data_IF_199331897687
#
_entry.id   IF_199331897687
#
_cell.length_a   1.000
_cell.length_b   1.000
_cell.length_c   1.000
_cell.angle_alpha   90.00
_cell.angle_beta   90.00
_cell.angle_gamma   90.00
#
_symmetry.space_group_name_H-M   'P 1'
#
loop_
_entity.id
_entity.type
_entity.pdbx_description
1 polymer ?
#
# COMPACT_ATOMS: atom_id res chain seq x y z
N UNK A 1 15.33 -2.24 28.23
CA UNK A 1 15.58 -1.07 27.65
C UNK A 1 16.66 -1.29 26.53
N UNK A 2 15.89 -1.65 25.24
CA UNK A 2 17.14 -1.32 24.15
C UNK A 2 17.33 0.08 23.91
N UNK A 3 18.55 -0.61 23.50
CA UNK A 3 19.98 0.96 23.53
C UNK A 3 19.52 1.74 22.72
N UNK A 4 19.57 2.80 22.28
CA UNK A 4 19.36 3.89 21.21
C UNK A 4 20.74 3.25 20.51
N UNK A 5 20.80 3.06 18.85
CA UNK A 5 22.02 2.54 18.22
C UNK A 5 22.55 4.11 18.02
N UNK A 6 23.60 4.31 17.77
CA UNK A 6 24.64 5.67 17.88
C UNK A 6 24.53 5.93 16.24
N UNK A 7 24.14 4.68 15.30
CA UNK A 7 24.00 4.97 14.26
C UNK A 7 22.70 5.57 13.37
N UNK A 8 21.82 4.70 13.62
CA UNK A 8 20.38 4.53 13.44
C UNK A 8 19.71 5.65 14.36
N UNK A 9 18.73 6.43 13.67
CA UNK A 9 18.04 7.80 14.51
C UNK A 9 16.72 6.72 14.46
N UNK A 10 16.39 5.88 13.49
CA UNK A 10 14.81 5.56 13.42
C UNK A 10 15.46 4.01 12.62
N UNK A 11 15.51 3.01 13.06
CA UNK A 11 15.90 1.33 12.69
C UNK A 11 14.21 0.82 12.14
N UNK A 12 13.16 1.53 12.48
CA UNK A 12 11.96 1.00 12.03
C UNK A 12 11.53 1.42 10.15
N UNK A 13 12.43 2.66 10.01
CA UNK A 13 12.48 2.80 8.70
C UNK A 13 13.29 1.64 7.32
N UNK A 14 13.85 1.25 8.05
CA UNK A 14 14.19 0.06 7.38
C UNK A 14 13.75 -1.23 7.02
N UNK A 15 12.88 -1.64 7.91
CA UNK A 15 11.75 -2.80 8.17
C UNK A 15 11.23 -2.82 6.69
N UNK A 16 11.40 -3.60 6.06
CA UNK A 16 10.45 -4.23 4.80
C UNK A 16 8.92 -4.27 4.63
N UNK A 17 8.26 -3.96 5.84
CA UNK A 17 6.94 -3.82 5.80
C UNK A 17 6.43 -2.07 6.06
N UNK A 18 7.86 -1.15 6.01
CA UNK A 18 8.05 0.46 6.00
C UNK A 18 7.30 0.94 5.09
N UNK A 19 6.14 1.07 5.16
CA UNK A 19 5.31 2.22 4.19
C UNK A 19 5.59 3.74 4.01
N UNK A 20 6.68 4.35 3.23
CA UNK A 20 6.91 5.75 3.50
C UNK A 20 5.59 6.69 3.23
N UNK A 21 5.25 7.76 3.63
CA UNK A 21 5.25 8.99 3.14
C UNK A 21 4.54 9.19 1.51
N UNK A 22 5.61 9.76 1.09
CA UNK A 22 5.79 10.11 0.13
C UNK A 22 6.67 8.76 -1.12
N UNK A 23 6.12 8.27 -1.76
CA UNK A 23 7.03 7.36 -2.44
C UNK A 23 7.23 7.67 -3.80
N UNK A 24 8.73 7.91 -4.03
CA UNK A 24 9.88 8.70 -4.98
C UNK A 24 9.61 7.79 -6.49
N UNK A 25 8.77 8.42 -7.66
CA UNK A 25 9.13 7.64 -8.67
C UNK A 25 8.01 6.73 -8.86
N UNK A 26 6.28 7.23 -7.71
CA UNK A 26 5.56 6.27 -7.85
C UNK A 26 4.50 6.72 -8.34
N UNK A 27 4.08 8.42 -7.95
CA UNK A 27 3.36 9.33 -8.45
C UNK A 27 2.30 8.63 -9.78
N UNK A 28 2.95 8.63 -10.64
CA UNK A 28 1.81 8.33 -11.92
C UNK A 28 1.32 7.25 -11.71
N UNK A 29 2.02 6.07 -11.29
CA UNK A 29 1.02 4.60 -10.73
C UNK A 29 0.33 4.64 -9.99
N UNK A 30 0.36 5.48 -8.44
CA UNK A 30 -0.71 5.79 -8.10
C UNK A 30 -1.87 6.79 -8.29
N UNK A 31 -1.55 7.66 -9.28
CA UNK A 31 -2.59 8.25 -10.13
C UNK A 31 -3.48 7.61 -10.75
N UNK A 32 -2.70 6.37 -11.67
CA UNK A 32 -3.36 5.60 -12.40
C UNK A 32 -4.48 4.67 -11.84
N UNK A 33 -3.75 4.30 -10.03
CA UNK A 33 -4.51 3.79 -9.69
C UNK A 33 -5.57 4.00 -9.22
N UNK A 34 -5.60 5.66 -8.54
CA UNK A 34 -7.17 6.39 -8.29
C UNK A 34 -7.90 6.72 -9.04
N UNK A 35 -7.52 6.83 -10.60
CA UNK A 35 -8.05 6.73 -11.76
C UNK A 35 -9.26 5.49 -12.29
N UNK A 36 -8.59 4.27 -11.79
CA UNK A 36 -8.82 3.07 -12.37
C UNK A 36 -10.13 2.60 -10.87
N UNK A 37 -9.92 2.99 -10.00
CA UNK A 37 -10.38 2.91 -8.88
C UNK A 37 -12.00 3.65 -8.31
N UNK A 38 -11.33 4.92 -9.13
CA UNK A 38 -12.35 6.01 -9.23
C UNK A 38 -13.87 5.94 -9.02
N UNK A 39 -14.44 4.99 -9.64
CA UNK A 39 -15.98 3.99 -9.74
C UNK A 39 -15.55 3.24 -8.47
N UNK A 40 -15.26 2.51 -8.08
CA UNK A 40 -15.26 1.89 -6.44
C UNK A 40 -15.30 3.26 -5.50
N UNK A 41 -14.59 4.21 -5.37
CA UNK A 41 -14.38 5.58 -4.57
C UNK A 41 -16.00 6.02 -4.54
N UNK A 42 -16.70 5.65 -5.73
CA UNK A 42 -17.46 6.98 -5.58
C UNK A 42 -18.96 6.52 -5.59
N UNK A 43 -19.44 5.20 -6.16
CA UNK A 43 -20.44 4.22 -6.67
C UNK A 43 -20.36 2.48 -6.27
N UNK A 44 -18.95 2.66 -5.58
CA UNK A 44 -18.76 1.31 -4.68
C UNK A 44 -18.92 -0.28 -5.98
N UNK A 45 -18.54 0.17 -7.22
CA UNK A 45 -18.33 -0.29 -8.10
C UNK A 45 -17.14 -1.22 -7.93
N UNK A 46 -17.11 -2.42 -8.01
CA UNK A 46 -16.17 -3.46 -7.87
C UNK A 46 -14.58 -3.25 -9.04
N UNK A 47 -14.12 -3.50 -8.95
CA UNK A 47 -12.88 -3.41 -9.74
C UNK A 47 -11.35 -4.31 -9.59
N UNK A 48 -10.95 -4.78 -10.28
CA UNK A 48 -9.54 -5.70 -10.01
C UNK A 48 -8.83 -4.85 -10.89
N UNK A 49 -7.05 -5.47 -10.58
CA UNK A 49 -6.06 -4.48 -11.53
C UNK A 49 -4.87 -5.54 -10.99
N UNK A 50 -4.11 -5.89 -11.95
CA UNK A 50 -2.87 -6.69 -11.58
C UNK A 50 -1.62 -5.31 -11.98
N UNK A 51 -0.67 -5.71 -10.80
CA UNK A 51 0.62 -5.01 -10.55
C UNK A 51 1.33 -5.66 -10.79
N UNK A 52 2.21 -5.84 -12.27
CA UNK A 52 3.11 -6.42 -12.78
C UNK A 52 4.04 -5.70 -13.09
N UNK A 53 5.70 -6.34 -12.73
CA UNK A 53 6.81 -5.86 -13.35
C UNK A 53 8.44 -6.53 -12.67
N UNK A 54 9.12 -6.14 -12.63
CA UNK A 54 10.32 -7.06 -11.66
C UNK A 54 10.31 -7.29 -9.96
N UNK A 55 11.25 -8.10 -9.98
CA UNK A 55 11.43 -8.15 -7.91
C UNK A 55 12.02 -6.60 -7.67
N UNK A 56 11.89 -6.04 -6.62
CA UNK A 56 12.71 -4.84 -5.99
C UNK A 56 11.79 -3.61 -6.58
N UNK A 57 11.02 -3.79 -7.78
CA UNK A 57 10.37 -2.29 -8.24
C UNK A 57 9.26 -1.67 -7.45
N UNK A 58 8.80 -2.86 -6.16
CA UNK A 58 7.84 -1.68 -4.99
C UNK A 58 6.67 -1.36 -5.88
N UNK A 59 6.12 -2.62 -6.33
CA UNK A 59 4.87 -3.07 -6.85
C UNK A 59 4.22 -2.96 -5.32
N UNK A 60 4.35 -3.62 -4.36
CA UNK A 60 3.79 -4.04 -2.86
C UNK A 60 3.65 -2.49 -2.32
N UNK A 61 5.05 -1.73 -1.97
CA UNK A 61 4.77 -0.60 -1.18
C UNK A 61 3.58 0.25 -2.01
N UNK A 62 3.56 0.22 -3.42
CA UNK A 62 2.63 1.11 -3.99
C UNK A 62 1.19 0.57 -3.60
N UNK A 63 0.74 -0.68 -3.94
CA UNK A 63 -0.14 -1.36 -4.00
C UNK A 63 -0.70 -0.76 -1.78
N UNK A 64 0.38 -1.03 -1.03
CA UNK A 64 -0.39 -0.69 0.15
C UNK A 64 -0.24 0.61 0.59
N UNK A 65 0.29 1.78 -0.02
CA UNK A 65 0.24 3.04 0.07
C UNK A 65 -1.02 3.46 -0.30
N UNK A 66 -1.20 2.87 -2.20
CA UNK A 66 -2.48 3.30 -2.01
C UNK A 66 -3.93 2.92 -1.37
N UNK A 67 -3.80 1.95 -0.92
CA UNK A 67 -4.77 1.56 0.04
C UNK A 67 -5.15 2.37 1.48
N UNK A 68 -3.69 2.56 1.40
CA UNK A 68 -3.89 3.90 3.12
C UNK A 68 -4.60 5.08 2.72
N UNK A 69 -4.21 5.82 1.54
CA UNK A 69 -4.40 6.87 0.93
C UNK A 69 -5.87 6.86 0.30
N UNK A 70 -6.92 6.19 -0.17
CA UNK A 70 -8.28 5.50 -0.12
C UNK A 70 -8.99 5.39 0.84
N UNK A 71 -8.29 4.72 2.34
CA UNK A 71 -8.90 5.00 3.30
C UNK A 71 -9.07 6.01 3.79
N UNK A 72 -8.13 6.82 4.01
CA UNK A 72 -7.91 8.10 4.50
C UNK A 72 -8.94 9.15 3.93
N UNK A 73 -8.96 9.11 2.90
CA UNK A 73 -9.62 9.66 1.82
C UNK A 73 -11.38 9.74 1.86
N UNK A 74 -11.21 8.45 1.91
CA UNK A 74 -12.80 7.52 2.35
C UNK A 74 -13.09 8.20 4.03
N UNK A 75 -12.25 7.97 4.82
CA UNK A 75 -12.19 8.59 6.30
C UNK A 75 -13.28 9.85 5.96
N UNK A 76 -12.26 10.66 5.56
CA UNK A 76 -12.57 12.44 5.14
C UNK A 76 -13.59 12.44 4.90
N UNK A 77 -14.74 11.80 3.65
CA UNK A 77 -15.96 12.00 3.45
C UNK A 77 -17.15 11.56 3.88
N UNK A 78 -16.62 10.60 5.26
CA UNK A 78 -17.70 10.45 6.09
C UNK A 78 -18.42 8.82 5.47
N UNK A 79 -17.17 8.26 4.98
CA UNK A 79 -17.28 6.87 4.11
C UNK A 79 -16.08 5.98 4.90
N UNK A 80 -16.25 4.69 4.50
CA UNK A 80 -15.13 3.80 4.81
C UNK A 80 -14.46 3.07 4.06
N UNK A 81 -13.35 2.80 3.90
CA UNK A 81 -12.68 1.70 3.09
C UNK A 81 -12.17 0.82 4.01
N UNK A 82 -12.24 -0.87 4.10
CA UNK A 82 -11.34 -1.16 4.83
C UNK A 82 -10.38 -2.03 3.62
N UNK A 83 -9.39 -2.25 3.90
CA UNK A 83 -8.19 -2.97 3.27
C UNK A 83 -7.67 -4.28 3.99
N UNK A 84 -7.44 -5.32 3.19
CA UNK A 84 -6.42 -6.39 3.90
C UNK A 84 -5.73 -6.51 2.60
N UNK A 85 -4.11 -7.14 3.19
CA UNK A 85 -3.30 -7.85 2.48
C UNK A 85 -2.80 -9.25 3.10
N UNK A 86 -3.40 -10.08 1.43
CA UNK A 86 -2.95 -11.55 1.81
C UNK A 86 -1.63 -11.24 0.71
N UNK A 87 -0.63 -11.84 1.27
CA UNK A 87 0.71 -12.55 0.59
C UNK A 87 0.17 -14.10 0.47
N UNK A 88 -0.02 -14.26 -0.92
CA UNK A 88 -0.02 -15.67 -1.64
C UNK A 88 1.41 -16.94 -1.19
N UNK A 89 2.22 -16.06 -0.81
CA UNK A 89 3.39 -17.28 -0.37
C UNK A 89 3.27 -17.84 1.07
N UNK A 90 2.94 -16.48 1.80
CA UNK A 90 2.65 -17.28 3.53
C UNK A 90 1.50 -18.02 4.01
N UNK A 91 0.71 -18.10 3.05
CA UNK A 91 -0.19 -19.08 3.38
C UNK A 91 -0.31 -20.18 2.19
N UNK A 92 0.25 -21.46 2.57
CA UNK A 92 0.20 -22.87 0.95
C UNK A 92 -1.22 -23.26 2.03
N UNK A 93 -1.65 -23.14 0.78
CA UNK A 93 -2.91 -24.50 1.27
C UNK A 93 -2.04 -25.85 1.55
N UNK A 94 -2.93 -26.19 2.44
CA UNK A 94 -2.71 -27.96 3.26
C UNK A 94 -3.00 -28.35 2.22
N UNK A 95 -2.04 -29.33 1.08
CA UNK A 95 -2.91 -30.03 0.54
C UNK A 95 -3.34 -31.66 1.12
#
# INVERSE_FOLDING_TARGET
MQGVSSIFKDESKLDMSYVPRDLPNREKQLKKLKNHFSGTLSQGISRHVLLYGDIGTGKTVTAKRFCQIISADAKKSGREIKWARVNCMDHLSPN
#
